data_IF_761787160990
#
_entry.id   IF_761787160990
#
_cell.length_a   1.000
_cell.length_b   1.000
_cell.length_c   1.000
_cell.angle_alpha   90.00
_cell.angle_beta   90.00
_cell.angle_gamma   90.00
#
_symmetry.space_group_name_H-M   'P 1'
#
loop_
_entity.id
_entity.type
_entity.pdbx_description
1 polymer ?
#
# COMPACT_ATOMS: atom_id res chain seq x y z
N UNK A 1 -9.95 -8.98 -0.76
CA UNK A 1 -9.86 -7.31 -0.94
C UNK A 1 -8.87 -6.97 -1.67
N UNK A 2 -8.28 -6.05 -2.15
CA UNK A 2 -7.64 -5.47 -3.75
C UNK A 2 -6.71 -4.86 -2.84
N UNK A 3 -5.33 -4.80 -3.55
CA UNK A 3 -3.99 -3.62 -2.90
C UNK A 3 -3.71 -3.28 -4.32
N UNK A 4 -2.84 -2.24 -3.54
CA UNK A 4 -2.40 -1.38 -5.30
C UNK A 4 -1.35 0.10 -4.60
N UNK A 5 -0.82 0.20 -5.43
CA UNK A 5 0.43 1.45 -5.43
C UNK A 5 0.16 1.77 -6.36
N UNK A 6 0.27 3.38 -6.29
CA UNK A 6 0.44 4.41 -7.64
C UNK A 6 1.31 5.25 -6.88
N UNK A 7 2.03 6.15 -8.35
CA UNK A 7 2.72 7.07 -8.47
C UNK A 7 2.16 8.26 -9.37
N UNK A 8 2.89 9.31 -9.54
CA UNK A 8 2.37 10.63 -10.49
C UNK A 8 2.01 9.98 -11.87
N UNK A 9 2.61 9.04 -12.85
CA UNK A 9 3.15 8.83 -13.78
C UNK A 9 2.91 7.00 -14.03
N UNK A 10 2.85 6.27 -12.84
CA UNK A 10 2.95 4.97 -12.97
C UNK A 10 1.73 4.16 -11.51
N UNK A 11 1.29 2.64 -11.86
CA UNK A 11 0.99 2.12 -10.98
C UNK A 11 1.50 0.68 -10.54
N UNK A 12 1.17 0.11 -9.31
CA UNK A 12 1.26 -1.57 -9.34
C UNK A 12 0.40 -2.13 -10.26
N UNK A 13 0.91 -3.24 -9.83
CA UNK A 13 0.11 -4.94 -10.54
C UNK A 13 -1.19 -4.37 -9.61
N UNK A 14 -2.56 -4.97 -9.89
CA UNK A 14 -3.27 -4.91 -8.48
C UNK A 14 -3.42 -6.76 -8.46
N UNK A 15 -3.38 -6.69 -6.44
CA UNK A 15 -3.10 -7.90 -6.19
C UNK A 15 -4.56 -7.80 -5.37
N UNK A 16 -5.04 -9.41 -5.58
CA UNK A 16 -6.23 -9.90 -5.03
C UNK A 16 -5.67 -10.06 -3.71
N UNK A 17 -6.56 -10.18 -2.79
CA UNK A 17 -6.15 -10.74 -1.47
C UNK A 17 -7.02 -11.42 -1.08
N UNK A 18 -7.37 -12.54 -0.85
CA UNK A 18 -8.41 -13.99 -0.24
C UNK A 18 -9.07 -13.28 1.36
N UNK A 19 -9.52 -13.49 1.16
CA UNK A 19 -10.35 -13.20 2.56
C UNK A 19 -10.35 -14.66 3.60
N UNK A 20 -9.03 -14.76 4.04
CA UNK A 20 -9.14 -16.23 5.01
C UNK A 20 -8.47 -15.67 6.43
N UNK A 21 -9.16 -16.41 7.10
CA UNK A 21 -8.65 -15.59 8.64
C UNK A 21 -7.17 -16.03 9.13
N UNK A 22 -6.29 -15.91 7.84
CA UNK A 22 -4.58 -15.42 8.08
C UNK A 22 -4.18 -14.34 7.14
N UNK A 23 -5.46 -13.41 7.34
CA UNK A 23 -5.34 -11.97 6.32
C UNK A 23 -4.09 -11.01 6.62
N UNK A 24 -3.96 -10.99 8.23
CA UNK A 24 -2.67 -10.05 8.50
C UNK A 24 -1.25 -10.54 7.83
N UNK A 25 -0.89 -11.79 7.74
CA UNK A 25 0.25 -12.22 7.36
C UNK A 25 -0.10 -12.33 5.87
N UNK A 26 -1.24 -12.46 5.10
CA UNK A 26 -1.32 -12.52 3.64
C UNK A 26 -0.69 -10.69 3.35
N UNK A 27 -1.76 -10.08 3.68
CA UNK A 27 -1.24 -8.53 3.75
C UNK A 27 -0.16 -8.30 3.83
N UNK A 28 0.02 -8.07 5.35
CA UNK A 28 1.61 -7.68 5.09
C UNK A 28 2.80 -8.56 4.41
N UNK A 29 2.86 -9.57 3.33
CA UNK A 29 3.61 -10.34 3.09
C UNK A 29 3.32 -9.81 1.44
N UNK A 30 2.19 -9.39 0.56
CA UNK A 30 1.81 -8.65 -0.51
C UNK A 30 1.92 -7.16 -0.19
N UNK A 31 2.38 -6.53 0.74
CA UNK A 31 2.45 -5.26 1.04
C UNK A 31 4.05 -5.09 0.70
N UNK A 32 4.92 -6.04 1.70
CA UNK A 32 6.17 -6.17 0.69
C UNK A 32 6.64 -6.55 -0.22
N UNK A 33 5.99 -7.73 -0.63
CA UNK A 33 6.80 -7.64 -2.19
C UNK A 33 6.12 -6.71 -3.25
N UNK A 34 5.22 -6.40 -3.77
CA UNK A 34 4.53 -5.24 -4.84
C UNK A 34 4.99 -4.24 -4.13
N UNK A 35 5.06 -3.65 -2.84
CA UNK A 35 5.80 -2.04 -2.82
C UNK A 35 7.11 -1.80 -2.66
N UNK A 36 8.07 -2.86 -2.15
CA UNK A 36 9.44 -2.45 -2.26
C UNK A 36 9.45 -2.84 -4.30
N UNK A 37 9.23 -3.73 -4.75
CA UNK A 37 9.60 -3.60 -5.92
C UNK A 37 9.10 -2.34 -6.72
N UNK A 38 7.65 -1.70 -6.29
CA UNK A 38 7.36 -0.69 -6.77
C UNK A 38 8.40 0.50 -6.40
N UNK A 39 8.64 0.57 -5.37
CA UNK A 39 9.69 1.62 -4.72
C UNK A 39 10.95 1.56 -5.33
N UNK A 40 11.17 0.21 -5.42
CA UNK A 40 12.77 -0.02 -6.58
C UNK A 40 12.64 0.56 -8.06
N UNK A 41 11.46 0.65 -8.63
CA UNK A 41 11.47 1.52 -9.59
C UNK A 41 11.16 2.56 -9.71
N UNK A 42 10.83 3.02 -8.90
CA UNK A 42 10.77 4.56 -8.23
C UNK A 42 11.78 4.85 -7.29
N UNK A 43 13.25 5.24 -7.92
CA UNK A 43 14.40 5.41 -6.93
C UNK A 43 14.36 6.85 -6.29
N UNK A 44 13.56 7.76 -6.58
CA UNK A 44 13.35 8.86 -5.89
C UNK A 44 11.70 8.99 -4.79
N UNK A 45 11.04 7.99 -4.84
CA UNK A 45 9.71 8.15 -4.45
C UNK A 45 10.04 8.15 -2.61
N UNK A 46 8.97 9.13 -2.06
CA UNK A 46 8.88 8.62 -0.63
C UNK A 46 7.52 7.77 -0.68
N UNK A 47 7.42 6.63 -0.37
CA UNK A 47 6.46 5.73 0.33
C UNK A 47 5.09 6.35 1.24
N UNK A 48 3.68 6.03 0.84
CA UNK A 48 2.66 6.52 1.64
C UNK A 48 1.96 5.55 1.73
N UNK A 49 1.74 4.77 3.47
CA UNK A 49 0.53 4.23 3.22
C UNK A 49 -0.05 4.48 4.42
N UNK A 50 -1.27 4.18 4.78
CA UNK A 50 -2.09 4.41 5.92
C UNK A 50 -1.70 3.44 6.97
N UNK A 51 -1.90 3.85 8.07
CA UNK A 51 -1.34 2.98 9.27
C UNK A 51 -2.17 1.90 10.12
N UNK A 52 -2.85 1.24 8.99
CA UNK A 52 -3.55 0.15 9.25
C UNK A 52 -2.91 -1.11 9.68
N UNK A 53 -3.32 -2.14 10.81
CA UNK A 53 -2.82 -2.89 11.30
C UNK A 53 -1.72 -3.81 10.69
N UNK A 54 -2.15 -4.35 9.39
CA UNK A 54 -1.21 -5.05 8.77
C UNK A 54 -0.17 -4.30 8.27
N UNK A 55 0.21 -2.88 7.96
CA UNK A 55 0.95 -1.82 7.66
C UNK A 55 1.96 -1.41 8.79
N UNK A 56 1.69 -1.37 9.97
CA UNK A 56 1.98 -1.52 11.15
C UNK A 56 2.60 -3.13 11.66
N UNK A 57 2.19 -3.61 11.37
CA UNK A 57 2.97 -5.24 11.77
C UNK A 57 4.19 -4.91 11.71
N UNK A 58 5.42 -5.71 12.62
CA UNK A 58 6.68 -5.44 12.71
C UNK A 58 7.30 -5.97 11.32
N UNK A 59 7.02 -7.48 10.65
CA UNK A 59 7.25 -7.59 9.45
C UNK A 59 6.85 -6.75 8.45
N UNK A 60 6.19 -6.29 8.72
CA UNK A 60 5.88 -5.16 7.10
C UNK A 60 7.07 -4.02 7.59
N UNK A 61 6.93 -3.44 8.74
CA UNK A 61 8.02 -2.12 8.95
C UNK A 61 9.50 -2.49 8.76
N UNK A 62 10.30 -3.92 9.33
CA UNK A 62 11.02 -4.69 9.21
C UNK A 62 11.56 -4.28 7.35
N UNK A 63 10.43 -4.81 6.94
CA UNK A 63 11.09 -5.07 5.30
C UNK A 63 10.71 -3.33 4.42
N UNK A 64 10.50 -2.67 4.82
CA UNK A 64 10.33 -0.81 4.54
C UNK A 64 11.42 -0.50 5.68
N UNK A 65 12.15 -0.88 6.03
CA UNK A 65 13.07 -0.43 7.11
C UNK A 65 14.14 0.87 5.82
N UNK A 66 14.27 0.32 4.78
CA UNK A 66 15.13 0.91 3.93
C UNK A 66 14.29 1.82 2.58
N UNK A 67 12.99 1.83 3.18
CA UNK A 67 12.34 3.04 1.94
C UNK A 67 12.23 4.14 2.99
N UNK A 68 11.79 5.34 1.99
CA UNK A 68 11.52 6.42 2.82
C UNK A 68 9.98 6.35 3.10
N UNK A 69 9.66 6.49 4.21
CA UNK A 69 7.84 6.75 4.37
C UNK A 69 7.68 8.09 4.62
N UNK A 70 6.47 8.64 4.29
CA UNK A 70 5.58 9.62 4.53
C UNK A 70 5.73 9.17 5.97
N UNK A 71 5.64 10.44 6.98
CA UNK A 71 4.88 10.48 8.25
C UNK A 71 3.08 10.70 8.05
N UNK A 72 2.44 10.21 8.82
CA UNK A 72 1.27 9.50 7.77
C UNK A 72 0.20 9.53 9.13
N UNK A 73 -1.07 10.92 9.70
CA UNK A 73 -1.74 10.83 10.20
C UNK A 73 -3.02 9.94 10.46
N UNK A 74 -3.16 9.77 11.68
CA UNK A 74 -4.49 8.21 11.50
C UNK A 74 -5.82 8.93 11.48
N UNK A 75 -6.71 8.48 9.95
CA UNK A 75 -7.80 8.62 10.17
C UNK A 75 -8.10 10.07 8.80
N UNK A 76 -7.41 10.41 7.85
CA UNK A 76 -7.06 11.14 7.08
C UNK A 76 -7.13 10.56 5.62
N UNK A 77 -7.90 9.78 5.17
CA UNK A 77 -8.46 9.33 3.93
C UNK A 77 -7.93 10.29 3.17
N UNK A 78 -8.59 11.24 3.03
CA UNK A 78 -8.91 12.70 2.33
C UNK A 78 -7.64 13.06 1.81
N UNK A 79 -6.96 13.08 2.76
CA UNK A 79 -5.46 13.08 1.86
C UNK A 79 -4.38 11.83 1.04
N UNK A 80 -4.86 11.04 0.94
CA UNK A 80 -4.19 9.99 0.55
C UNK A 80 -4.87 10.02 -1.32
N UNK A 81 -3.85 10.52 -2.49
CA UNK A 81 -4.05 10.01 -3.68
C UNK A 81 -5.58 8.63 -4.14
N UNK A 82 -4.58 7.75 -3.32
CA UNK A 82 -5.43 6.56 -4.08
C UNK A 82 -7.05 6.06 -3.66
N UNK A 83 -7.69 6.93 -2.80
CA UNK A 83 -8.94 7.26 -2.05
C UNK A 83 -9.75 7.51 -3.82
N UNK A 84 -9.29 8.48 -4.26
CA UNK A 84 -9.93 8.97 -5.26
C UNK A 84 -9.66 7.91 -6.76
N UNK A 85 -8.47 7.31 -6.59
CA UNK A 85 -8.76 6.29 -7.43
C UNK A 85 -9.22 5.13 -7.47
N UNK A 86 -9.54 4.74 -6.09
CA UNK A 86 -10.63 3.76 -5.89
C UNK A 86 -11.99 3.97 -5.76
N UNK A 87 -11.88 5.32 -5.65
CA UNK A 87 -13.59 5.66 -5.60
C UNK A 87 -14.02 5.72 -7.36
N UNK A 88 -13.17 6.50 -8.30
CA UNK A 88 -12.96 6.05 -9.40
C UNK A 88 -13.54 4.63 -10.19
N UNK A 89 -12.86 3.89 -9.54
CA UNK A 89 -12.49 2.14 -9.61
C UNK A 89 -14.40 1.73 -9.40
N UNK A 90 -14.40 2.46 -8.29
CA UNK A 90 -16.03 1.82 -7.54
C UNK A 90 -16.97 1.82 -8.39
N UNK A 91 -17.07 3.65 -9.02
CA UNK A 91 -18.33 4.39 -9.96
C UNK A 91 -18.30 3.39 -11.18
N UNK A 92 -17.56 2.59 -11.62
CA UNK A 92 -17.04 1.84 -12.80
C UNK A 92 -17.35 0.60 -13.11
N UNK A 93 -17.81 -0.05 -11.85
CA UNK A 93 -18.48 -1.23 -11.30
C UNK A 93 -19.29 -1.38 -10.99
#
# INVERSE_FOLDING_TARGET
>A
MVWGAISYDSRSTLVVIPRTQTENLNVSLVIQLVALSFMNSNQEGVFQQNNARPHTAVVTQHALRCVDMLPWTARSPDLSPIENVWDIIGRQL
#
